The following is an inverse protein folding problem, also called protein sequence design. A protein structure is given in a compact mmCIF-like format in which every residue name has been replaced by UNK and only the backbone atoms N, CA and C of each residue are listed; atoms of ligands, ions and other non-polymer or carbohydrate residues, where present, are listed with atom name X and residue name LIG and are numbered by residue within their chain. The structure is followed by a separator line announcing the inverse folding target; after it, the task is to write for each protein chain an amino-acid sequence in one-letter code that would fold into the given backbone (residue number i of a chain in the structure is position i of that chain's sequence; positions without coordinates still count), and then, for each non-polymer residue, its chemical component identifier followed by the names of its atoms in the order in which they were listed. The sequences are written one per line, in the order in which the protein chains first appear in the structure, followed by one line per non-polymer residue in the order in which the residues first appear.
data_IF_200118105096
#
_entry.id   IF_200118105096
#
_cell.length_a   1.000
_cell.length_b   1.000
_cell.length_c   1.000
_cell.angle_alpha   90.00
_cell.angle_beta   90.00
_cell.angle_gamma   90.00
#
_symmetry.space_group_name_H-M   'P 1'
#
loop_
_entity.id
_entity.type
_entity.pdbx_description
1 polymer ?
#
# COMPACT_ATOMS: atom_id res chain seq x y z
N UNK A 1 3.48 8.20 8.62
CA UNK A 1 4.65 8.90 8.08
C UNK A 1 4.91 8.72 6.67
N UNK A 2 4.56 7.36 6.11
CA UNK A 2 4.91 7.02 4.83
C UNK A 2 4.18 7.60 3.48
N UNK A 3 2.64 7.71 3.36
CA UNK A 3 1.94 8.54 2.89
C UNK A 3 2.92 10.23 2.46
N UNK A 4 2.80 10.81 3.98
CA UNK A 4 3.80 12.14 2.90
C UNK A 4 4.91 12.51 2.50
N UNK A 5 5.73 10.80 2.55
CA UNK A 5 6.93 10.70 1.74
C UNK A 5 6.16 10.43 0.13
N UNK A 6 5.57 9.86 -0.05
CA UNK A 6 5.00 9.14 -1.57
C UNK A 6 4.28 10.52 -2.28
N UNK A 7 3.61 11.29 -0.94
CA UNK A 7 2.77 12.50 -1.72
C UNK A 7 3.40 13.80 -1.59
N UNK A 8 4.26 13.99 -1.03
CA UNK A 8 5.00 14.88 -1.46
C UNK A 8 6.52 15.59 -0.98
N UNK A 9 7.16 13.99 -0.95
CA UNK A 9 9.04 13.87 -1.50
C UNK A 9 9.62 14.86 -2.48
N UNK A 10 10.66 15.19 -2.64
CA UNK A 10 11.39 15.23 -3.88
C UNK A 10 10.98 13.89 -4.94
N UNK A 11 11.22 12.68 -4.30
CA UNK A 11 11.24 11.41 -5.34
C UNK A 11 10.31 11.18 -5.39
N UNK A 12 8.63 11.72 -5.12
CA UNK A 12 6.80 11.56 -5.88
C UNK A 12 7.45 11.30 -7.14
N UNK A 13 6.38 10.95 -7.51
CA UNK A 13 5.61 11.03 -9.11
C UNK A 13 4.89 12.17 -9.41
N UNK A 14 4.93 13.00 -10.35
CA UNK A 14 4.49 13.98 -10.52
C UNK A 14 3.27 14.18 -10.37
N UNK A 15 1.98 13.50 -11.10
CA UNK A 15 1.16 13.25 -10.72
C UNK A 15 0.04 12.22 -9.33
N UNK A 16 1.07 11.91 -8.65
CA UNK A 16 1.00 11.34 -7.04
C UNK A 16 0.02 11.90 -6.35
N UNK A 17 -1.55 11.52 -5.99
CA UNK A 17 -2.65 11.96 -5.36
C UNK A 17 -2.70 11.32 -4.32
N UNK A 18 -3.20 11.95 -2.98
CA UNK A 18 -4.06 11.04 -2.26
C UNK A 18 -5.35 10.18 -2.40
N UNK A 19 -5.47 9.13 -1.58
CA UNK A 19 -7.13 8.36 -2.54
C UNK A 19 -8.30 9.53 -1.98
N UNK A 20 -8.41 9.88 -1.05
CA UNK A 20 -9.16 11.25 -0.41
C UNK A 20 -9.60 12.33 -1.02
N UNK A 21 -8.47 12.80 -1.91
CA UNK A 21 -8.61 13.97 -2.74
C UNK A 21 -9.38 13.71 -4.26
N UNK A 22 -9.81 12.62 -4.45
CA UNK A 22 -10.93 12.04 -5.48
C UNK A 22 -11.72 11.87 -5.02
N UNK A 23 -13.10 12.46 -5.71
CA UNK A 23 -14.60 12.79 -5.61
C UNK A 23 -14.90 11.31 -5.82
N UNK A 24 -14.39 10.18 -6.57
CA UNK A 24 -14.87 9.12 -6.71
C UNK A 24 -14.14 8.11 -7.63
N UNK A 25 -13.81 7.21 -7.51
CA UNK A 25 -12.83 6.11 -8.43
C UNK A 25 -13.45 6.30 -9.88
N UNK A 26 -13.95 6.88 -10.28
CA UNK A 26 -14.90 6.82 -11.95
C UNK A 26 -13.70 7.72 -12.64
N UNK A 27 -12.82 8.76 -12.21
CA UNK A 27 -11.93 9.81 -12.29
C UNK A 27 -10.78 8.76 -12.82
N UNK A 28 -10.52 7.85 -12.39
CA UNK A 28 -9.57 7.09 -12.43
C UNK A 28 -9.42 6.47 -13.66
N UNK A 29 -8.72 5.99 -14.47
CA UNK A 29 -8.27 5.55 -16.20
C UNK A 29 -7.89 3.96 -16.12
N UNK A 30 -7.93 3.51 -16.74
CA UNK A 30 -7.30 2.28 -17.03
C UNK A 30 -5.54 2.22 -16.52
N UNK A 31 -5.15 3.24 -16.97
CA UNK A 31 -2.97 3.48 -16.73
C UNK A 31 -3.24 3.83 -15.52
N UNK A 32 -3.83 4.37 -14.76
CA UNK A 32 -3.29 4.65 -13.13
C UNK A 32 -3.32 3.41 -12.83
N UNK A 33 -2.51 3.41 -11.59
CA UNK A 33 -2.10 2.33 -10.51
C UNK A 33 -2.39 3.27 -9.44
N UNK A 34 -3.26 2.28 -8.86
CA UNK A 34 -3.12 2.42 -7.09
C UNK A 34 -2.45 1.97 -6.27
N UNK A 35 -2.51 2.17 -5.66
CA UNK A 35 -1.19 2.04 -4.45
C UNK A 35 -2.07 1.82 -2.75
N UNK A 36 -2.03 0.76 -2.26
CA UNK A 36 -2.74 0.74 -0.62
C UNK A 36 -1.83 0.39 -0.11
N UNK A 37 -1.51 0.78 1.08
CA UNK A 37 -0.18 0.30 1.73
C UNK A 37 -0.49 0.73 3.48
N UNK A 38 -0.23 -0.35 4.07
CA UNK A 38 -0.49 -0.13 5.49
C UNK A 38 0.18 -1.21 6.70
N UNK A 39 0.34 -0.86 7.52
CA UNK A 39 0.99 -2.10 8.55
C UNK A 39 0.56 -3.12 9.00
N UNK A 40 -1.15 -3.21 8.92
CA UNK A 40 -2.23 -4.06 8.94
C UNK A 40 -3.67 -3.40 7.94
N UNK A 41 -4.15 -4.92 7.48
CA UNK A 41 -4.80 -4.84 6.40
C UNK A 41 -6.28 -4.57 7.05
N UNK A 42 -6.57 -3.64 6.77
CA UNK A 42 -7.64 -2.61 7.55
C UNK A 42 -8.92 -2.68 6.97
N UNK A 43 -10.34 -2.50 8.06
CA UNK A 43 -11.56 -2.34 7.48
C UNK A 43 -11.98 -1.40 5.77
N UNK A 44 -11.22 -0.28 6.29
CA UNK A 44 -10.69 0.58 5.00
C UNK A 44 -10.37 0.38 3.88
N UNK A 45 -8.91 -0.09 4.26
CA UNK A 45 -8.41 -0.97 2.77
C UNK A 45 -9.04 -1.94 1.99
N UNK A 46 -9.78 -3.07 2.77
CA UNK A 46 -11.06 -3.59 2.51
C UNK A 46 -11.73 -2.93 1.24
N UNK A 47 -12.38 -2.13 1.97
CA UNK A 47 -13.54 -1.73 1.32
C UNK A 47 -12.80 -0.75 -0.15
N UNK A 48 -11.81 -0.22 -0.06
CA UNK A 48 -11.14 0.25 -1.01
C UNK A 48 -10.93 -0.76 -2.08
N UNK A 49 -9.99 -2.08 -1.67
CA UNK A 49 -10.13 -3.14 -2.30
C UNK A 49 -11.16 -3.57 -3.02
N UNK A 50 -11.96 -3.84 -2.59
CA UNK A 50 -13.53 -4.92 -3.36
C UNK A 50 -13.53 -3.82 -4.53
N UNK A 51 -13.65 -2.70 -4.19
CA UNK A 51 -14.01 -1.54 -5.25
C UNK A 51 -13.42 -1.12 -6.32
N UNK A 52 -12.30 -1.13 -6.12
CA UNK A 52 -10.96 -1.17 -7.00
C UNK A 52 -10.84 -2.08 -7.88
N UNK A 53 -11.31 -3.70 -7.60
CA UNK A 53 -11.46 -4.44 -8.13
C UNK A 53 -12.91 -4.43 -8.83
N UNK A 54 -13.74 -4.27 -8.31
CA UNK A 54 -15.07 -4.05 -8.95
C UNK A 54 -14.95 -3.08 -10.41
N UNK A 55 -13.92 -2.74 -10.22
CA UNK A 55 -13.69 -1.35 -11.50
C UNK A 55 -12.89 -1.21 -12.20
N UNK A 56 -12.44 -2.84 -12.23
CA UNK A 56 -10.87 -3.64 -12.66
C UNK A 56 -9.72 -2.91 -12.98
N UNK A 57 -9.85 -2.02 -11.80
CA UNK A 57 -8.48 -1.65 -11.61
C UNK A 57 -6.84 -2.42 -11.23
N UNK A 58 -6.12 -1.64 -11.92
CA UNK A 58 -4.61 -2.48 -11.20
C UNK A 58 -4.68 -1.65 -9.35
N UNK A 59 -4.10 -2.83 -8.95
CA UNK A 59 -3.84 -2.60 -7.47
C UNK A 59 -2.58 -3.07 -6.50
N UNK A 60 -2.14 -2.22 -6.32
CA UNK A 60 -0.89 -3.33 -5.50
C UNK A 60 -0.98 -2.90 -4.56
N UNK A 61 -1.07 -3.76 -3.26
CA UNK A 61 -1.32 -3.77 -1.92
C UNK A 61 -0.33 -4.38 -1.11
N UNK A 62 0.15 -3.26 -0.01
CA UNK A 62 1.64 -3.62 0.66
C UNK A 62 1.15 -3.46 2.54
N UNK A 63 0.88 -4.82 2.82
CA UNK A 63 0.55 -5.01 3.90
C UNK A 63 1.41 -6.15 4.61
N UNK A 64 0.87 -6.24 6.30
CA UNK A 64 0.78 -7.77 6.14
C UNK A 64 0.14 -8.77 5.96
N UNK A 65 0.41 -9.68 5.33
CA UNK A 65 -1.18 -10.90 5.44
C UNK A 65 -2.13 -11.34 6.56
N UNK A 66 -3.09 -10.94 5.95
CA UNK A 66 -4.56 -10.78 6.91
C UNK A 66 -4.20 -12.72 7.28
N UNK A 67 -4.59 -13.48 8.19
CA UNK A 67 -4.94 -14.65 8.40
C UNK A 67 -5.74 -15.39 8.05
N UNK A 68 -6.83 -14.70 7.86
CA UNK A 68 -8.45 -15.14 7.78
C UNK A 68 -9.11 -14.62 6.30
N UNK A 69 -8.52 -13.65 5.65
CA UNK A 69 -9.05 -12.98 4.61
C UNK A 69 -7.99 -13.65 3.30
N UNK A 70 -8.93 -14.53 2.98
CA UNK A 70 -8.55 -14.44 0.74
C UNK A 70 -8.06 -13.14 -0.36
N UNK A 71 -7.05 -12.73 -0.14
CA UNK A 71 -6.91 -11.51 -1.22
C UNK A 71 -7.04 -12.29 -2.57
N UNK A 72 -8.10 -11.39 -3.23
CA UNK A 72 -7.91 -11.86 -4.88
C UNK A 72 -6.88 -11.70 -5.98
N UNK A 73 -6.60 -12.81 -6.28
CA UNK A 73 -5.17 -13.01 -7.03
C UNK A 73 -4.63 -12.04 -8.61
N UNK A 74 -6.38 -12.15 -9.29
CA UNK A 74 -5.94 -11.53 -10.92
C UNK A 74 -5.84 -10.20 -11.08
N UNK A 75 -6.56 -9.31 -9.85
CA UNK A 75 -6.51 -7.98 -10.48
C UNK A 75 -5.26 -6.70 -9.61
N UNK A 76 -4.38 -7.62 -8.12
CA UNK A 76 -3.80 -7.16 -7.02
C UNK A 76 -2.30 -7.81 -7.32
N UNK A 77 -1.53 -7.29 -7.26
CA UNK A 77 -0.25 -7.01 -6.99
C UNK A 77 -0.07 -7.32 -4.96
N UNK A 78 0.11 -8.54 -4.90
CA UNK A 78 0.38 -8.07 -3.26
C UNK A 78 1.68 -8.42 -2.37
N UNK A 79 2.09 -7.12 -1.79
CA UNK A 79 3.25 -7.36 -1.30
C UNK A 79 3.20 -7.60 0.17
N UNK A 80 3.49 -9.02 0.77
CA UNK A 80 3.50 -9.14 2.16
C UNK A 80 4.35 -8.60 2.75
N UNK A 81 4.41 -7.99 3.72
CA UNK A 81 5.75 -7.14 4.42
C UNK A 81 6.11 -8.73 5.53
N UNK A 82 5.09 -9.22 5.77
CA UNK A 82 5.30 -10.50 6.74
C UNK A 82 6.66 -10.24 8.08
N UNK A 83 5.96 -9.08 8.65
CA UNK A 83 6.60 -8.05 10.02
C UNK A 83 4.96 -8.61 10.62
N UNK A 84 4.77 -9.16 11.12
CA UNK A 84 3.38 -9.03 12.58
C UNK A 84 3.65 -8.82 13.55
N UNK A 85 5.46 -8.46 14.36
CA UNK A 85 5.00 -7.92 15.46
C UNK A 85 6.02 -6.48 14.78
N UNK A 86 5.81 -5.99 15.89
CA UNK A 86 6.64 -4.21 15.42
C UNK A 86 8.31 -4.32 15.91
N UNK A 87 9.08 -4.00 15.03
CA UNK A 87 10.63 -3.81 15.08
C UNK A 87 10.51 -3.37 16.22
N UNK A 88 11.25 -3.77 17.31
CA UNK A 88 11.78 -3.33 18.29
C UNK A 88 13.22 -3.17 18.48
N UNK A 89 13.68 -2.02 18.23
CA UNK A 89 14.81 -1.05 18.17
C UNK A 89 15.60 -1.47 19.46
N UNK A 90 17.13 -2.07 18.92
CA UNK A 90 17.61 -2.20 19.98
C UNK A 90 19.04 -0.62 19.95
N UNK A 91 19.63 -0.54 21.41
CA UNK A 91 20.04 0.54 21.54
C UNK A 91 21.09 1.09 20.15
N UNK A 92 21.09 0.46 19.26
CA UNK A 92 22.34 0.92 18.51
C UNK A 92 22.06 0.95 17.40
N UNK A 93 20.58 1.10 16.86
CA UNK A 93 20.14 1.65 15.42
C UNK A 93 20.53 0.31 14.33
N UNK A 94 21.80 -0.66 14.90
CA UNK A 94 22.70 -0.76 13.60
C UNK A 94 21.93 -2.19 12.48
N UNK A 95 20.84 -2.65 12.96
CA UNK A 95 20.20 -4.01 12.39
C UNK A 95 19.01 -3.69 12.09
N UNK A 96 18.09 -2.70 12.17
CA UNK A 96 17.01 -2.30 11.66
C UNK A 96 16.46 -2.54 10.22
N UNK A 97 16.10 -3.21 9.61
CA UNK A 97 15.48 -3.71 8.42
C UNK A 97 14.00 -3.34 8.69
N UNK A 98 13.78 -1.99 8.00
CA UNK A 98 12.33 -1.78 7.61
C UNK A 98 11.40 -2.27 6.31
N UNK A 99 11.18 -3.11 6.64
CA UNK A 99 10.43 -4.04 5.07
C UNK A 99 9.56 -3.13 4.95
N UNK A 100 8.68 -2.06 5.28
CA UNK A 100 7.86 -1.32 4.18
C UNK A 100 8.92 -0.58 3.70
N UNK A 101 9.88 -0.02 3.92
CA UNK A 101 10.42 1.12 2.60
C UNK A 101 11.39 0.47 1.85
N UNK A 102 11.89 -0.99 2.09
CA UNK A 102 12.16 -1.99 1.45
C UNK A 102 11.18 -2.32 0.18
N UNK A 103 10.23 -2.80 0.94
CA UNK A 103 8.83 -3.31 -0.67
C UNK A 103 9.05 -2.33 -0.99
N UNK A 104 9.06 -0.99 -0.79
CA UNK A 104 8.46 0.09 -1.83
C UNK A 104 9.82 0.48 -2.77
N UNK A 105 11.28 0.40 -2.38
CA UNK A 105 12.25 0.23 -3.21
C UNK A 105 12.27 -0.85 -4.12
N UNK A 106 11.35 -1.98 -4.16
CA UNK A 106 11.45 -2.90 -4.95
C UNK A 106 10.28 -2.65 -5.82
N UNK A 107 9.10 -1.81 -5.71
CA UNK A 107 8.51 -1.70 -6.95
C UNK A 107 8.80 -0.51 -8.14
#
# INVERSE_FOLDING_TARGET
CFESYILTSFEKLHSSLALDDYPSFDVLDTTDRVLLFGAEYSEEMARDLEQLIADDRDVVVITNKPKEVELPDHLMHFINLSTPRPIVYTEDYDKVVQPHLMALNYV
#
